data_IF_975231107146
#
_entry.id   IF_975231107146
#
_cell.length_a   1.000
_cell.length_b   1.000
_cell.length_c   1.000
_cell.angle_alpha   90.00
_cell.angle_beta   90.00
_cell.angle_gamma   90.00
#
_symmetry.space_group_name_H-M   'P 1'
#
loop_
_entity.id
_entity.type
_entity.pdbx_description
1 polymer ?
#
# COMPACT_ATOMS: atom_id res chain seq x y z
N UNK A 1 11.87 -0.84 2.01
CA UNK A 1 11.83 0.85 1.72
C UNK A 1 10.14 1.35 1.70
N UNK A 2 9.46 1.95 1.77
CA UNK A 2 8.24 3.04 1.44
C UNK A 2 8.35 3.84 1.02
N UNK A 3 7.93 3.98 0.10
CA UNK A 3 7.74 5.56 -1.20
C UNK A 3 6.37 5.71 -0.84
N UNK A 4 6.30 6.77 -0.46
CA UNK A 4 4.86 7.32 -0.73
C UNK A 4 4.32 7.11 -2.20
N UNK A 5 2.52 7.50 -2.54
CA UNK A 5 1.94 7.29 -3.60
C UNK A 5 2.68 8.50 -4.48
N UNK A 6 2.79 10.01 -4.00
CA UNK A 6 3.22 10.89 -4.55
C UNK A 6 4.87 10.65 -5.28
N UNK A 7 5.91 9.91 -4.68
CA UNK A 7 6.95 9.75 -4.86
C UNK A 7 6.98 8.54 -6.06
N UNK A 8 6.31 7.38 -5.63
CA UNK A 8 6.10 6.87 -6.72
C UNK A 8 5.52 7.11 -8.19
N UNK A 9 4.40 8.10 -8.29
CA UNK A 9 3.72 9.07 -9.51
C UNK A 9 5.27 9.64 -10.04
N UNK A 10 5.82 10.59 -9.29
CA UNK A 10 6.97 11.42 -9.66
C UNK A 10 8.28 10.61 -10.24
N UNK A 11 8.46 9.45 -10.09
CA UNK A 11 9.34 8.20 -10.82
C UNK A 11 8.90 7.43 -11.80
N UNK A 12 7.26 6.98 -12.25
CA UNK A 12 7.17 7.15 -13.05
C UNK A 12 6.64 8.42 -14.07
N UNK A 13 6.32 9.43 -13.98
CA UNK A 13 6.36 10.39 -14.41
C UNK A 13 7.69 10.50 -15.68
N UNK A 14 9.09 10.57 -14.43
CA UNK A 14 10.37 10.53 -15.00
C UNK A 14 10.53 9.63 -16.34
N UNK A 15 10.03 8.37 -15.82
CA UNK A 15 10.16 7.20 -16.31
C UNK A 15 10.18 7.50 -18.19
N UNK A 16 8.84 7.83 -18.00
CA UNK A 16 7.81 8.60 -19.88
C UNK A 16 8.85 9.11 -20.23
N UNK A 17 9.66 10.70 -19.43
CA UNK A 17 10.23 11.54 -19.81
C UNK A 17 12.00 10.74 -20.08
N UNK A 18 12.19 9.36 -20.24
CA UNK A 18 13.50 8.80 -20.40
C UNK A 18 14.60 9.36 -19.29
N UNK A 19 13.88 9.74 -18.21
CA UNK A 19 15.19 9.93 -16.84
C UNK A 19 15.17 9.54 -15.75
N UNK A 20 15.66 9.07 -14.93
CA UNK A 20 15.78 8.41 -13.78
C UNK A 20 15.99 9.25 -12.57
N UNK A 21 15.20 9.11 -11.18
CA UNK A 21 14.90 9.64 -10.16
C UNK A 21 16.56 9.11 -9.79
N UNK A 22 16.73 10.18 -8.80
CA UNK A 22 18.11 9.49 -7.75
C UNK A 22 17.64 8.37 -6.77
N UNK A 23 18.91 7.62 -6.84
CA UNK A 23 18.93 6.23 -6.11
C UNK A 23 19.34 6.65 -4.89
N UNK A 24 17.91 6.23 -3.89
CA UNK A 24 18.23 7.05 -2.53
C UNK A 24 19.43 6.00 -1.61
N UNK A 25 19.88 6.20 -0.77
CA UNK A 25 21.00 5.81 0.22
C UNK A 25 20.83 4.58 0.51
N UNK A 26 20.98 3.18 0.37
CA UNK A 26 20.83 1.67 0.81
C UNK A 26 20.64 0.95 0.15
N UNK A 27 20.27 1.12 -1.19
CA UNK A 27 19.74 0.43 -2.48
C UNK A 27 19.79 0.69 -3.65
N UNK A 28 21.02 -0.54 -3.91
CA UNK A 28 21.64 -0.47 -5.68
C UNK A 28 20.97 0.02 -6.60
N UNK A 29 21.01 1.14 -7.45
CA UNK A 29 20.87 1.54 -8.83
C UNK A 29 19.21 0.76 -9.46
N UNK A 30 20.29 -0.25 -10.08
CA UNK A 30 19.71 -1.65 -11.02
C UNK A 30 18.70 -1.92 -10.15
N UNK A 31 18.29 -2.43 -8.60
CA UNK A 31 17.21 -2.65 -8.08
C UNK A 31 16.35 -1.22 -8.01
N UNK A 32 16.41 -0.60 -7.66
CA UNK A 32 15.90 0.70 -7.84
C UNK A 32 15.34 1.23 -9.16
N UNK A 33 15.96 0.93 -10.39
CA UNK A 33 15.37 1.54 -11.91
C UNK A 33 14.22 0.00 -11.59
N UNK A 34 14.63 -1.43 -11.44
CA UNK A 34 13.45 -2.56 -11.57
C UNK A 34 12.45 -1.79 -10.90
N UNK A 35 12.64 -1.31 -9.83
CA UNK A 35 11.30 -1.94 -8.89
C UNK A 35 9.75 -0.41 -9.76
N UNK A 36 10.80 0.57 -10.49
CA UNK A 36 9.94 1.70 -10.85
C UNK A 36 9.62 1.40 -12.18
N UNK A 37 10.16 -0.02 -13.34
CA UNK A 37 9.72 -0.25 -13.71
C UNK A 37 8.20 -0.91 -13.93
N UNK A 38 8.16 -1.97 -12.52
CA UNK A 38 7.70 -2.40 -11.55
C UNK A 38 5.99 -1.57 -11.98
N UNK A 39 6.03 0.11 -11.68
CA UNK A 39 5.21 0.19 -11.10
C UNK A 39 4.68 0.91 -12.33
N UNK A 40 5.42 1.25 -13.49
CA UNK A 40 5.46 1.42 -14.91
C UNK A 40 4.23 0.73 -15.49
N UNK A 41 4.89 -0.98 -15.40
CA UNK A 41 3.84 -1.88 -15.49
C UNK A 41 2.49 -2.12 -14.68
N UNK A 42 2.26 -1.79 -13.93
CA UNK A 42 1.14 -1.64 -12.78
C UNK A 42 0.66 -0.68 -12.85
N UNK A 43 0.81 0.46 -13.54
CA UNK A 43 0.10 1.59 -13.89
C UNK A 43 -0.60 1.25 -15.08
N UNK A 44 0.01 0.56 -16.19
CA UNK A 44 -0.15 0.79 -17.58
C UNK A 44 -1.42 -0.75 -17.39
N UNK A 45 -1.42 -1.64 -16.32
CA UNK A 45 -2.47 -2.54 -16.65
C UNK A 45 -3.76 -2.46 -16.05
N UNK A 46 -3.45 -1.18 -14.58
CA UNK A 46 -4.35 -0.92 -13.52
C UNK A 46 -5.20 0.62 -13.31
N UNK A 47 -3.85 1.22 -14.27
CA UNK A 47 -4.40 2.85 -14.09
C UNK A 47 -3.35 3.20 -13.10
N UNK A 48 -3.84 4.57 -13.19
CA UNK A 48 -3.14 5.48 -12.14
C UNK A 48 -3.26 5.74 -10.75
N UNK A 49 -4.07 5.20 -10.40
CA UNK A 49 -4.86 4.98 -9.11
C UNK A 49 -4.04 3.97 -8.35
N UNK A 50 -3.92 2.55 -9.11
CA UNK A 50 -2.99 1.41 -8.84
C UNK A 50 -1.97 1.46 -7.81
N UNK A 51 -1.10 2.63 -7.85
CA UNK A 51 0.20 2.47 -7.01
C UNK A 51 -0.19 3.04 -5.67
N UNK A 52 -1.71 3.80 -5.48
CA UNK A 52 -2.06 3.94 -4.18
C UNK A 52 -1.88 2.97 -3.33
N UNK A 53 -1.71 2.83 -1.99
CA UNK A 53 -1.89 1.79 -0.90
C UNK A 53 -3.11 1.91 -0.43
N UNK A 54 -4.04 0.92 -1.20
CA UNK A 54 -4.99 0.36 -0.53
C UNK A 54 -5.22 0.36 0.59
N UNK A 55 -6.27 1.01 1.59
CA UNK A 55 -6.13 0.50 2.94
C UNK A 55 -7.24 -0.27 2.99
N UNK A 56 -6.91 -1.44 2.94
CA UNK A 56 -6.82 -2.46 3.08
C UNK A 56 -7.82 -2.98 4.44
N UNK A 57 -7.01 -2.27 5.79
CA UNK A 57 -7.84 -2.37 6.86
C UNK A 57 -8.43 -1.09 7.68
N UNK A 58 -9.80 -1.12 7.57
CA UNK A 58 -10.56 -0.40 8.04
C UNK A 58 -10.01 -0.63 9.71
N UNK A 59 -9.53 1.65 9.55
CA UNK A 59 -9.33 2.14 10.82
C UNK A 59 -10.47 1.93 11.88
N UNK A 60 -10.37 0.72 13.33
CA UNK A 60 -11.22 0.98 13.76
C UNK A 60 -11.11 1.81 15.64
N UNK A 61 -12.21 2.60 15.19
CA UNK A 61 -11.94 3.30 16.50
C UNK A 61 -11.69 2.25 18.27
N UNK A 62 -11.48 2.96 19.13
CA UNK A 62 -11.31 2.43 20.62
C UNK A 62 -12.70 1.83 20.39
N UNK A 63 -14.15 2.40 20.50
CA UNK A 63 -14.79 2.16 21.31
C UNK A 63 -15.62 0.67 20.08
N UNK A 64 -15.36 0.61 18.12
CA UNK A 64 -15.46 -0.54 17.83
C UNK A 64 -14.82 -1.47 18.30
N UNK A 65 -13.29 -1.51 18.44
CA UNK A 65 -12.51 -2.89 18.97
C UNK A 65 -13.28 -3.30 20.24
N UNK A 66 -13.45 -2.24 21.21
CA UNK A 66 -14.30 -3.09 22.25
C UNK A 66 -15.59 -3.50 22.19
N UNK A 67 -16.27 -3.09 21.29
CA UNK A 67 -17.56 -3.61 21.25
C UNK A 67 -17.32 -5.24 20.58
N UNK A 68 -16.66 -5.51 19.72
CA UNK A 68 -15.56 -6.52 19.36
C UNK A 68 -15.09 -7.12 20.23
N UNK A 69 -14.94 -7.31 21.43
CA UNK A 69 -14.29 -7.69 22.68
C UNK A 69 -15.15 -8.18 23.72
N UNK A 70 -16.33 -7.09 23.98
CA UNK A 70 -17.75 -7.26 24.51
C UNK A 70 -18.66 -8.33 24.13
N UNK A 71 -18.48 -8.83 22.53
CA UNK A 71 -19.43 -9.81 22.30
C UNK A 71 -18.78 -10.97 22.85
N UNK A 72 -17.48 -11.31 22.08
CA UNK A 72 -16.61 -12.50 23.08
C UNK A 72 -16.67 -12.57 24.05
N UNK A 73 -16.60 -11.55 24.96
CA UNK A 73 -16.95 -11.72 26.40
C UNK A 73 -18.07 -12.64 26.65
N UNK A 74 -19.37 -11.78 25.67
CA UNK A 74 -21.14 -12.36 25.86
C UNK A 74 -21.04 -13.53 25.68
N UNK A 75 -20.10 -14.48 24.84
CA UNK A 75 -19.80 -16.06 24.74
C UNK A 75 -20.12 -16.28 23.10
N UNK A 76 -19.56 -14.89 22.27
CA UNK A 76 -19.86 -15.37 20.83
C UNK A 76 -18.35 -15.58 20.16
N UNK A 77 -18.87 -17.07 19.58
CA UNK A 77 -17.03 -17.23 18.80
C UNK A 77 -16.53 -16.57 18.10
N UNK A 78 -15.32 -16.45 18.43
CA UNK A 78 -14.32 -15.63 17.74
C UNK A 78 -14.16 -15.97 16.26
N UNK A 79 -14.60 -16.42 15.68
CA UNK A 79 -15.09 -16.69 13.91
C UNK A 79 -16.41 -15.88 13.95
N UNK A 80 -17.41 -16.43 14.80
CA UNK A 80 -18.84 -15.78 14.01
C UNK A 80 -18.60 -13.89 14.22
N UNK A 81 -17.31 -13.87 15.72
CA UNK A 81 -17.07 -12.05 15.12
C UNK A 81 -16.42 -11.51 14.41
N UNK A 82 -15.36 -12.22 13.63
CA UNK A 82 -14.46 -12.11 12.70
C UNK A 82 -15.24 -12.12 11.18
N UNK A 83 -16.48 -12.48 11.10
CA UNK A 83 -17.00 -12.27 9.57
C UNK A 83 -18.19 -11.67 9.89
N UNK A 84 -19.05 -10.70 11.03
CA UNK A 84 -19.54 -10.24 11.11
C UNK A 84 -18.83 -8.24 10.74
#
# INVERSE_FOLDING_TARGET
MHYSYIFKRNAVDLYHQGLWPDTPDGISTENFRNTIRGWVRIEESCGPYALCHKEHNKEWSPEERYALVARVLAGESLKSVAYS
#
